data_IF_213583699778
#
_entry.id   IF_213583699778
#
_cell.length_a   1.000
_cell.length_b   1.000
_cell.length_c   1.000
_cell.angle_alpha   90.00
_cell.angle_beta   90.00
_cell.angle_gamma   90.00
#
_symmetry.space_group_name_H-M   'P 1'
#
loop_
_entity.id
_entity.type
_entity.pdbx_description
1 polymer ?
#
# COMPACT_ATOMS: atom_id res chain seq x y z
N UNK A 1 -22.66 18.71 12.87
CA UNK A 1 -23.74 18.49 13.21
C UNK A 1 -24.74 16.98 12.33
N UNK A 2 -25.49 16.69 13.20
CA UNK A 2 -26.45 15.62 12.63
C UNK A 2 -27.59 16.61 11.83
N UNK A 3 -27.81 16.49 10.07
CA UNK A 3 -28.19 17.37 9.59
C UNK A 3 -29.62 16.44 9.45
N UNK A 4 -30.72 17.33 9.53
CA UNK A 4 -32.26 16.95 9.50
C UNK A 4 -32.10 15.67 7.85
N UNK A 5 -32.52 14.58 7.86
CA UNK A 5 -32.91 13.37 7.29
C UNK A 5 -31.74 12.90 7.19
N UNK A 6 -30.36 13.42 7.85
CA UNK A 6 -28.91 12.16 7.40
C UNK A 6 -28.86 10.90 8.35
N UNK A 7 -29.87 10.48 9.02
CA UNK A 7 -29.99 9.20 10.07
C UNK A 7 -31.48 8.45 9.66
N UNK A 8 -31.14 7.32 9.30
CA UNK A 8 -32.31 6.13 8.80
C UNK A 8 -31.95 4.98 9.37
N UNK A 9 -32.90 3.96 9.34
CA UNK A 9 -32.82 2.82 9.93
C UNK A 9 -32.35 1.81 8.73
N UNK A 10 -31.43 1.19 8.92
CA UNK A 10 -30.80 0.43 8.10
C UNK A 10 -31.65 -1.24 7.61
N UNK A 11 -32.46 -1.81 6.66
CA UNK A 11 -32.79 -2.84 6.81
C UNK A 11 -31.59 -4.39 6.61
N UNK A 12 -31.19 -3.93 5.76
CA UNK A 12 -30.00 -5.18 5.85
C UNK A 12 -28.30 -4.33 5.07
N UNK A 13 -28.13 -3.70 6.18
CA UNK A 13 -26.73 -3.07 5.68
C UNK A 13 -26.49 -1.84 5.15
N UNK A 14 -25.53 -1.29 4.55
CA UNK A 14 -25.31 -0.14 3.75
C UNK A 14 -25.43 -0.32 2.17
N UNK A 15 -26.99 -0.86 2.07
CA UNK A 15 -27.34 -0.90 0.31
C UNK A 15 -27.44 0.55 0.02
N UNK A 16 -27.13 0.56 -1.15
CA UNK A 16 -26.79 2.00 -2.16
C UNK A 16 -28.21 2.74 -1.73
N UNK A 17 -29.63 1.92 -2.39
CA UNK A 17 -30.49 2.65 -2.41
C UNK A 17 -30.95 3.49 -0.62
N UNK A 18 -30.26 2.83 0.41
CA UNK A 18 -30.35 3.36 1.59
C UNK A 18 -29.77 4.69 1.86
N UNK A 19 -28.63 4.55 2.12
CA UNK A 19 -27.16 5.52 1.70
C UNK A 19 -27.92 6.38 0.73
N UNK A 20 -27.85 6.27 -0.59
CA UNK A 20 -28.29 7.65 -1.68
C UNK A 20 -30.08 8.25 -1.08
N UNK A 21 -31.14 7.71 -0.67
CA UNK A 21 -31.92 7.86 0.19
C UNK A 21 -31.74 8.81 1.25
N UNK A 22 -30.57 8.45 2.48
CA UNK A 22 -30.32 9.33 3.34
C UNK A 22 -29.57 10.55 3.12
N UNK A 23 -28.69 10.19 2.37
CA UNK A 23 -27.89 10.96 1.29
C UNK A 23 -28.49 12.41 0.86
N UNK A 24 -29.43 12.03 -0.16
CA UNK A 24 -30.10 13.00 -1.07
C UNK A 24 -31.31 13.46 0.08
N UNK A 25 -32.49 13.13 1.13
CA UNK A 25 -32.43 13.57 1.88
C UNK A 25 -32.42 14.55 2.51
N UNK A 26 -31.21 14.24 3.10
CA UNK A 26 -30.42 15.36 4.06
C UNK A 26 -29.87 16.69 3.24
N UNK A 27 -29.42 16.37 2.18
CA UNK A 27 -29.19 17.93 0.99
C UNK A 27 -30.04 18.18 0.45
N UNK A 28 -31.15 17.85 0.30
CA UNK A 28 -32.01 18.58 -0.34
C UNK A 28 -32.60 19.81 0.73
N UNK A 29 -32.33 19.43 2.16
CA UNK A 29 -32.51 20.55 3.48
C UNK A 29 -31.30 21.44 3.55
N UNK A 30 -31.71 22.44 2.92
CA UNK A 30 -30.65 23.83 2.67
C UNK A 30 -29.32 23.52 2.45
N UNK A 31 -28.78 22.90 1.85
CA UNK A 31 -27.35 22.82 1.03
C UNK A 31 -26.55 23.57 0.68
N UNK A 32 -25.39 23.90 1.03
CA UNK A 32 -24.50 24.79 0.50
C UNK A 32 -23.81 23.74 -1.03
N UNK A 33 -23.56 24.92 -1.75
CA UNK A 33 -23.25 24.84 -3.39
C UNK A 33 -22.04 23.58 -3.73
N UNK A 34 -20.97 23.88 -2.66
CA UNK A 34 -19.72 22.82 -2.39
C UNK A 34 -19.62 22.25 -1.21
N UNK A 35 -19.82 21.07 -1.60
CA UNK A 35 -19.32 19.77 -0.14
C UNK A 35 -18.90 18.57 -0.97
N UNK A 36 -18.10 18.84 0.27
CA UNK A 36 -17.14 17.28 0.61
C UNK A 36 -17.57 16.30 1.13
N UNK A 37 -17.44 15.23 0.76
CA UNK A 37 -18.30 13.90 1.13
C UNK A 37 -17.11 12.96 1.47
N UNK A 38 -17.32 12.94 2.88
CA UNK A 38 -16.17 12.00 3.32
C UNK A 38 -17.07 10.71 3.15
N UNK A 39 -16.67 9.29 2.62
CA UNK A 39 -17.02 7.92 2.98
C UNK A 39 -16.50 6.96 2.74
N UNK A 40 -16.53 5.56 3.52
CA UNK A 40 -15.32 4.61 3.53
C UNK A 40 -15.13 3.88 2.30
N UNK A 41 -16.40 3.94 1.13
CA UNK A 41 -16.38 3.72 -0.03
C UNK A 41 -16.71 4.22 -0.80
N UNK A 42 -16.03 5.71 -0.44
CA UNK A 42 -16.19 6.88 -1.80
C UNK A 42 -15.99 6.28 -3.00
N UNK A 43 -14.82 5.40 -3.42
CA UNK A 43 -14.59 5.73 -4.38
C UNK A 43 -15.31 4.35 -5.66
N UNK A 44 -16.09 3.61 -4.62
CA UNK A 44 -16.76 2.82 -5.27
C UNK A 44 -18.57 3.53 -5.36
N UNK A 45 -19.07 4.38 -4.03
CA UNK A 45 -19.86 5.15 -4.29
C UNK A 45 -20.48 6.05 -5.31
N UNK A 46 -19.05 6.85 -5.54
CA UNK A 46 -19.16 7.92 -6.84
C UNK A 46 -19.42 7.45 -7.86
N UNK A 47 -18.36 6.26 -8.49
CA UNK A 47 -18.75 5.83 -10.24
C UNK A 47 -20.32 5.67 -10.79
N UNK A 48 -21.11 5.43 -10.00
CA UNK A 48 -22.25 5.29 -10.60
C UNK A 48 -23.69 6.48 -9.44
N UNK A 49 -22.89 7.01 -8.78
CA UNK A 49 -23.98 8.40 -7.86
C UNK A 49 -24.93 8.80 -8.73
N UNK A 50 -24.12 10.05 -9.55
CA UNK A 50 -25.21 10.45 -10.99
C UNK A 50 -26.14 9.82 -11.98
N UNK A 51 -26.19 8.20 -11.94
CA UNK A 51 -26.83 7.58 -12.54
C UNK A 51 -28.27 7.11 -11.55
N UNK A 52 -27.84 6.64 -10.18
CA UNK A 52 -28.50 6.51 -8.82
C UNK A 52 -29.66 7.50 -8.84
N UNK A 53 -28.48 8.85 -8.85
CA UNK A 53 -29.95 9.90 -8.37
C UNK A 53 -30.95 10.29 -9.38
N UNK A 54 -30.35 10.03 -10.70
CA UNK A 54 -31.74 9.95 -11.59
C UNK A 54 -33.16 9.44 -11.31
N UNK A 55 -32.89 8.22 -10.66
CA UNK A 55 -33.58 7.36 -10.39
C UNK A 55 -35.29 7.69 -9.22
N UNK A 56 -34.73 8.77 -8.47
CA UNK A 56 -35.01 9.59 -7.68
C UNK A 56 -36.24 10.91 -8.13
N UNK A 57 -35.77 11.20 -9.41
CA UNK A 57 -36.74 11.78 -10.42
C UNK A 57 -36.52 13.45 -10.04
N UNK A 58 -37.88 14.00 -9.90
CA UNK A 58 -37.83 15.39 -8.76
C UNK A 58 -37.66 15.21 -7.39
N UNK A 59 -38.00 14.56 -6.79
CA UNK A 59 -38.05 13.73 -5.19
C UNK A 59 -36.95 14.95 -4.66
N UNK A 60 -35.96 14.82 -5.01
CA UNK A 60 -34.84 15.98 -4.54
C UNK A 60 -34.32 16.85 -5.72
N UNK A 61 -34.42 18.12 -5.33
CA UNK A 61 -34.14 19.47 -6.56
C UNK A 61 -32.52 19.86 -6.38
N UNK A 62 -31.94 19.95 -5.38
CA UNK A 62 -30.66 20.52 -5.17
C UNK A 62 -29.58 19.64 -5.98
N UNK A 63 -28.97 21.00 -6.43
CA UNK A 63 -27.42 20.83 -7.19
C UNK A 63 -26.27 21.28 -6.49
N UNK A 64 -25.18 20.70 -6.53
CA UNK A 64 -23.94 20.43 -5.59
C UNK A 64 -22.62 20.10 -6.10
N UNK A 65 -21.62 20.41 -6.25
CA UNK A 65 -20.14 20.40 -6.71
C UNK A 65 -20.27 19.16 -5.71
N UNK A 66 -19.69 17.88 -5.83
CA UNK A 66 -19.25 16.79 -4.63
C UNK A 66 -17.81 16.91 -4.78
N UNK A 67 -16.95 16.98 -3.89
CA UNK A 67 -15.78 16.52 -3.77
C UNK A 67 -15.65 14.67 -2.55
N UNK A 68 -15.16 13.91 -3.57
CA UNK A 68 -15.55 11.98 -3.19
C UNK A 68 -14.28 12.33 -2.18
N UNK A 69 -14.06 12.08 -0.87
CA UNK A 69 -13.13 11.42 -0.16
C UNK A 69 -12.79 10.70 0.71
N UNK A 70 -12.44 9.92 1.58
CA UNK A 70 -12.06 8.28 1.65
C UNK A 70 -11.63 9.07 3.37
N UNK A 71 -11.98 8.79 4.27
CA UNK A 71 -11.35 8.70 5.68
C UNK A 71 -9.83 8.38 5.72
N UNK A 72 -8.86 9.14 6.34
CA UNK A 72 -7.98 8.56 6.46
C UNK A 72 -7.23 7.10 7.00
N UNK A 73 -7.89 6.69 7.95
CA UNK A 73 -7.81 5.36 8.86
C UNK A 73 -7.99 4.05 7.61
N UNK A 74 -9.18 4.37 6.54
CA UNK A 74 -9.68 3.33 5.50
C UNK A 74 -9.05 3.35 4.78
N UNK A 75 -8.03 4.79 3.80
CA UNK A 75 -7.60 5.19 2.57
C UNK A 75 -6.74 3.94 2.38
N UNK A 76 -6.03 3.39 2.97
CA UNK A 76 -4.30 2.35 3.11
C UNK A 76 -5.34 1.14 2.91
N UNK A 77 -6.36 0.85 2.89
CA UNK A 77 -6.94 -0.53 2.67
C UNK A 77 -7.95 -0.42 1.32
N UNK A 78 -7.37 0.82 0.42
CA UNK A 78 -8.05 0.97 -1.09
C UNK A 78 -6.57 0.65 -1.51
N UNK A 79 -7.24 0.46 -3.08
CA UNK A 79 -5.91 0.53 -3.96
C UNK A 79 -5.09 2.00 -4.51
N UNK A 80 -3.85 1.55 -5.11
CA UNK A 80 -2.79 2.66 -4.91
C UNK A 80 -3.66 4.08 -5.61
N UNK A 81 -4.49 3.94 -6.42
CA UNK A 81 -4.80 4.93 -7.20
C UNK A 81 -5.60 5.93 -6.50
N UNK A 82 -6.56 5.34 -5.28
CA UNK A 82 -7.22 5.75 -4.63
C UNK A 82 -6.65 6.82 -3.60
N UNK A 83 -5.23 6.02 -3.09
CA UNK A 83 -4.54 7.26 -2.48
C UNK A 83 -3.98 8.45 -2.32
N UNK A 84 -4.12 8.72 -3.87
CA UNK A 84 -4.12 10.45 -4.03
C UNK A 84 -5.05 10.74 -4.87
N UNK A 85 -5.94 10.04 -5.28
CA UNK A 85 -7.52 11.10 -5.48
C UNK A 85 -8.55 11.39 -4.22
N UNK A 86 -8.66 10.07 -3.22
CA UNK A 86 -9.69 10.69 -2.59
C UNK A 86 -8.77 11.32 -0.64
N UNK A 87 -7.88 11.39 -1.46
CA UNK A 87 -6.70 11.97 0.08
C UNK A 87 -7.10 13.37 0.69
N UNK A 88 -7.37 13.49 1.88
CA UNK A 88 -7.88 14.33 2.36
C UNK A 88 -6.48 15.46 2.57
N UNK A 89 -5.62 15.35 2.20
CA UNK A 89 -4.19 15.90 2.55
C UNK A 89 -3.67 16.20 0.88
N UNK A 90 -4.44 16.15 0.26
CA UNK A 90 -4.60 16.15 -1.03
C UNK A 90 -4.81 17.56 -2.21
N UNK A 91 -6.37 17.39 -1.85
CA UNK A 91 -7.10 18.34 -1.90
C UNK A 91 -7.34 19.48 -1.20
N UNK A 92 -7.95 20.84 -1.92
CA UNK A 92 -7.83 21.83 -1.54
C UNK A 92 -9.25 22.33 -0.34
N UNK A 93 -9.24 22.91 0.38
CA UNK A 93 -10.44 23.50 0.67
C UNK A 93 -11.01 22.34 1.80
N UNK A 94 -10.15 21.34 2.22
CA UNK A 94 -10.87 20.34 3.14
C UNK A 94 -10.37 20.61 4.48
N UNK A 95 -9.51 21.14 4.99
CA UNK A 95 -8.85 21.53 6.09
C UNK A 95 -8.29 20.46 6.73
N UNK A 96 -7.71 20.53 7.98
CA UNK A 96 -7.18 19.67 8.85
C UNK A 96 -8.33 18.41 9.09
N UNK A 97 -8.79 17.63 8.73
CA UNK A 97 -9.25 16.06 9.04
C UNK A 97 -9.51 15.24 9.24
N UNK A 98 -9.53 13.75 9.46
CA UNK A 98 -9.30 12.49 9.49
C UNK A 98 -10.66 11.88 8.82
N UNK A 99 -12.01 13.18 8.87
CA UNK A 99 -12.99 11.96 8.08
C UNK A 99 -13.55 10.89 9.29
N UNK A 100 -12.90 11.04 10.27
CA UNK A 100 -13.52 9.79 11.37
C UNK A 100 -14.65 11.14 12.60
N UNK A 101 -15.52 11.54 12.00
CA UNK A 101 -16.67 12.47 13.04
C UNK A 101 -17.73 11.52 13.17
N UNK A 102 -18.10 10.44 12.04
CA UNK A 102 -19.14 9.71 12.38
C UNK A 102 -19.26 8.41 13.37
N UNK A 103 -17.82 8.23 13.54
CA UNK A 103 -17.52 7.25 14.50
C UNK A 103 -17.27 7.56 15.79
N UNK A 104 -16.99 8.84 15.95
CA UNK A 104 -16.62 9.92 17.24
C UNK A 104 -17.92 9.65 17.77
N UNK A 105 -18.93 10.26 17.16
CA UNK A 105 -20.39 10.45 16.99
C UNK A 105 -20.69 8.92 18.00
N UNK A 106 -20.87 7.66 16.58
CA UNK A 106 -21.41 6.81 17.06
C UNK A 106 -20.78 6.53 18.67
N UNK A 107 -19.60 6.84 19.08
CA UNK A 107 -19.20 5.96 20.18
C UNK A 107 -20.17 6.64 21.65
N UNK A 108 -20.63 8.13 21.17
CA UNK A 108 -21.33 8.85 22.18
C UNK A 108 -22.65 8.55 22.14
N UNK A 109 -23.12 7.93 21.07
CA UNK A 109 -24.69 7.33 21.24
C UNK A 109 -24.90 5.93 21.19
N UNK A 110 -23.44 5.21 21.18
CA UNK A 110 -23.84 4.06 21.38
C UNK A 110 -24.01 3.56 22.81
N UNK A 111 -23.62 4.88 23.97
CA UNK A 111 -24.59 4.65 25.33
C UNK A 111 -26.19 4.53 25.73
N UNK A 112 -26.94 5.36 24.77
CA UNK A 112 -28.24 4.91 24.71
C UNK A 112 -28.98 3.61 24.04
N UNK A 113 -27.74 3.10 23.23
CA UNK A 113 -28.10 1.63 22.77
C UNK A 113 -29.07 0.59 23.16
N UNK A 114 -29.19 0.19 24.59
CA UNK A 114 -29.34 -0.52 25.89
C UNK A 114 -30.92 -0.25 25.85
N UNK A 115 -30.84 1.05 26.28
CA UNK A 115 -32.40 1.69 26.41
C UNK A 115 -33.28 2.25 25.45
N UNK A 116 -32.76 2.29 23.91
CA UNK A 116 -33.21 2.56 22.73
C UNK A 116 -34.06 0.94 22.02
N UNK A 117 -33.32 -0.20 22.24
CA UNK A 117 -33.50 -1.30 21.68
C UNK A 117 -34.91 -1.89 22.17
N UNK A 118 -35.16 -1.84 23.85
CA UNK A 118 -36.86 -2.22 24.05
C UNK A 118 -37.77 -1.15 23.64
N UNK A 119 -37.69 0.09 23.03
CA UNK A 119 -38.30 0.83 22.67
C UNK A 119 -39.47 0.76 21.45
N UNK A 120 -40.57 0.95 21.40
CA UNK A 120 -41.38 0.65 20.30
C UNK A 120 -41.11 1.69 19.12
N UNK A 121 -41.20 1.16 18.07
CA UNK A 121 -40.58 2.43 17.04
C UNK A 121 -40.65 3.54 16.47
N UNK A 122 -41.98 3.73 16.91
CA UNK A 122 -41.99 5.45 17.07
C UNK A 122 -40.93 6.04 18.30
N UNK A 123 -41.58 5.79 19.59
CA UNK A 123 -40.33 6.29 21.09
C UNK A 123 -39.12 6.61 20.72
N UNK A 124 -39.12 4.83 20.05
CA UNK A 124 -37.18 4.97 19.86
C UNK A 124 -36.57 5.90 18.54
N UNK A 125 -37.37 6.81 17.61
CA UNK A 125 -37.25 7.26 16.92
C UNK A 125 -36.82 8.99 17.64
N UNK A 126 -38.22 9.15 18.16
CA UNK A 126 -38.51 9.97 19.18
C UNK A 126 -37.28 10.80 20.42
N UNK A 127 -36.88 9.52 20.82
CA UNK A 127 -35.86 9.23 21.60
C UNK A 127 -34.13 9.56 20.51
N UNK A 128 -34.10 8.90 19.99
CA UNK A 128 -33.05 9.55 19.23
C UNK A 128 -33.00 10.64 18.45
N UNK A 129 -34.19 11.46 18.09
CA UNK A 129 -34.13 12.47 17.94
C UNK A 129 -34.24 13.73 19.12
N UNK A 130 -34.24 12.98 20.13
CA UNK A 130 -33.95 14.27 21.10
C UNK A 130 -32.65 13.79 21.59
N UNK A 131 -31.29 12.83 21.67
CA UNK A 131 -30.47 12.91 21.32
C UNK A 131 -29.52 13.42 21.01
N UNK A 132 -29.87 13.57 19.37
CA UNK A 132 -29.08 13.94 18.26
C UNK A 132 -29.47 15.77 18.18
N UNK A 133 -30.26 16.05 18.74
CA UNK A 133 -31.11 17.29 18.71
C UNK A 133 -29.86 17.75 20.03
N UNK A 134 -29.59 17.13 21.24
CA UNK A 134 -28.91 17.68 22.48
C UNK A 134 -27.74 17.75 22.17
N UNK A 135 -27.10 16.95 20.75
CA UNK A 135 -25.22 16.69 20.71
C UNK A 135 -25.18 17.51 19.92
N UNK A 136 -26.26 18.05 18.78
CA UNK A 136 -26.24 19.68 18.19
C UNK A 136 -26.22 20.63 18.95
N UNK A 137 -27.03 21.01 19.91
CA UNK A 137 -26.64 22.04 20.64
C UNK A 137 -26.18 21.71 21.68
N UNK A 138 -25.33 20.90 22.06
CA UNK A 138 -24.15 21.11 22.71
C UNK A 138 -22.97 21.78 21.77
N UNK A 139 -22.69 21.11 20.44
CA UNK A 139 -21.96 21.48 19.83
C UNK A 139 -22.11 22.78 19.11
N UNK A 140 -23.26 23.00 18.81
CA UNK A 140 -23.04 24.87 18.55
C UNK A 140 -23.01 25.77 19.75
N UNK A 141 -23.37 25.66 21.19
CA UNK A 141 -23.04 26.34 22.34
C UNK A 141 -21.43 26.18 22.78
N UNK A 142 -20.69 25.14 22.49
CA UNK A 142 -19.33 24.86 22.59
C UNK A 142 -18.83 25.47 21.00
N UNK A 143 -19.26 26.07 20.01
CA UNK A 143 -18.42 26.01 18.75
C UNK A 143 -17.24 27.47 18.59
N UNK A 144 -18.01 28.11 19.66
CA UNK A 144 -16.81 29.48 19.66
C UNK A 144 -15.69 29.12 20.42
N UNK A 145 -16.05 28.17 21.94
CA UNK A 145 -14.40 27.80 22.70
C UNK A 145 -13.73 26.99 21.87
N UNK A 146 -14.23 26.03 21.16
CA UNK A 146 -13.77 24.53 20.74
C UNK A 146 -12.99 25.11 19.13
N UNK A 147 -13.57 26.50 18.36
CA UNK A 147 -13.16 26.77 16.93
C UNK A 147 -11.10 27.87 18.21
N UNK A 148 -12.01 28.21 19.12
CA UNK A 148 -10.25 29.40 19.70
C UNK A 148 -9.60 28.48 19.76
N UNK A 149 -9.79 26.85 20.63
CA UNK A 149 -8.97 26.40 20.76
C UNK A 149 -7.53 25.57 19.79
N UNK A 150 -8.89 25.15 18.65
CA UNK A 150 -8.18 24.79 17.58
C UNK A 150 -7.64 26.28 16.83
N UNK A 151 -7.56 27.18 16.82
CA UNK A 151 -7.02 28.00 16.20
C UNK A 151 -5.92 28.10 16.79
N UNK A 152 -5.75 28.03 18.31
CA UNK A 152 -4.37 28.23 19.14
C UNK A 152 -3.38 27.02 18.60
N UNK A 153 -3.84 25.99 18.54
CA UNK A 153 -3.00 24.88 18.44
C UNK A 153 -2.66 24.76 16.69
N UNK A 154 -3.43 25.25 15.78
CA UNK A 154 -3.39 25.75 14.55
C UNK A 154 -2.29 26.45 13.93
N UNK A 155 -2.17 27.89 15.15
CA UNK A 155 -0.95 28.52 15.08
C UNK A 155 0.42 28.06 14.78
N UNK A 156 0.32 27.38 16.27
CA UNK A 156 1.55 26.65 16.54
C UNK A 156 1.91 25.50 15.89
N UNK A 157 1.22 24.66 15.23
CA UNK A 157 1.19 23.50 14.15
C UNK A 157 2.06 24.53 12.88
N UNK A 158 1.11 25.57 12.66
CA UNK A 158 1.57 26.39 11.23
C UNK A 158 3.23 26.39 11.05
N UNK A 159 3.24 26.84 12.44
CA UNK A 159 4.73 27.90 12.27
C UNK A 159 5.83 26.79 12.26
N UNK A 160 5.94 25.45 12.84
CA UNK A 160 6.44 24.14 12.86
C UNK A 160 6.38 23.83 11.52
N UNK A 161 5.15 23.10 10.68
CA UNK A 161 5.27 22.77 9.60
C UNK A 161 6.04 24.03 8.46
N UNK A 162 5.45 25.04 8.70
CA UNK A 162 6.20 26.19 8.03
C UNK A 162 8.04 26.12 7.98
N UNK A 163 8.40 26.05 9.25
CA UNK A 163 9.80 25.89 9.21
C UNK A 163 10.31 24.74 8.41
N UNK A 164 9.53 23.66 8.85
CA UNK A 164 10.16 22.10 8.23
C UNK A 164 10.24 22.45 6.60
N UNK A 165 8.82 23.13 5.68
CA UNK A 165 8.87 23.24 4.21
C UNK A 165 9.67 24.19 4.31
N UNK A 166 9.97 25.21 4.83
CA UNK A 166 11.17 25.89 4.14
C UNK A 166 12.69 25.60 3.96
N UNK A 167 12.63 24.57 5.01
CA UNK A 167 13.89 23.94 5.08
C UNK A 167 14.15 22.76 4.29
N UNK A 168 13.07 21.89 3.40
CA UNK A 168 12.96 20.73 2.94
C UNK A 168 13.11 21.83 0.88
N UNK A 169 12.30 22.86 1.22
CA UNK A 169 12.05 23.74 -0.24
C UNK A 169 13.70 24.29 -0.56
N UNK A 170 14.34 24.64 0.33
CA UNK A 170 15.69 25.75 0.67
C UNK A 170 16.45 24.24 -0.17
N UNK A 171 16.82 23.26 0.16
CA UNK A 171 17.43 22.09 0.55
C UNK A 171 17.33 21.63 -1.25
N UNK A 172 16.47 22.18 -1.75
CA UNK A 172 16.18 21.45 -3.49
C UNK A 172 16.40 22.67 -3.97
N UNK A 173 16.94 21.96 -5.46
CA UNK A 173 17.23 22.89 -6.61
C UNK A 173 15.59 24.05 -6.90
N UNK A 174 15.95 24.96 -7.27
CA UNK A 174 15.16 25.96 -7.80
C UNK A 174 13.95 25.75 -8.78
N UNK A 175 14.75 24.75 -9.91
CA UNK A 175 14.12 24.39 -10.85
C UNK A 175 12.91 23.87 -10.91
N UNK A 176 13.55 22.73 -10.29
CA UNK A 176 12.74 21.65 -9.80
C UNK A 176 11.45 21.61 -8.77
N UNK A 177 11.86 22.83 -7.96
CA UNK A 177 10.55 23.21 -7.26
C UNK A 177 9.52 24.19 -8.49
N UNK A 178 9.90 24.85 -8.89
CA UNK A 178 9.45 25.66 -9.56
C UNK A 178 8.54 24.27 -10.51
N UNK A 179 8.72 23.54 -11.51
CA UNK A 179 8.13 22.80 -12.07
C UNK A 179 7.09 21.83 -10.96
N UNK A 180 7.76 21.55 -10.22
CA UNK A 180 6.88 20.72 -9.36
C UNK A 180 5.96 21.42 -8.96
N UNK A 181 5.91 22.88 -8.68
CA UNK A 181 4.73 23.77 -8.35
C UNK A 181 4.17 23.79 -9.89
N UNK A 182 4.38 24.34 -10.59
CA UNK A 182 3.44 24.23 -11.54
C UNK A 182 2.80 23.10 -12.00
N UNK A 183 3.50 21.55 -11.82
CA UNK A 183 1.88 20.37 -11.82
C UNK A 183 1.09 20.37 -10.85
N UNK A 184 1.25 20.80 -9.29
CA UNK A 184 0.71 20.79 -8.31
C UNK A 184 -0.16 21.81 -8.76
N UNK A 185 -0.16 23.34 -8.90
CA UNK A 185 -1.28 24.23 -9.11
C UNK A 185 -1.76 23.83 -10.32
N UNK A 186 -1.63 22.88 -11.84
CA UNK A 186 -1.82 22.96 -12.74
C UNK A 186 -3.24 21.42 -12.52
N UNK A 187 -2.81 20.73 -11.59
CA UNK A 187 -3.74 19.61 -10.87
C UNK A 187 -4.42 19.89 -9.81
N UNK A 188 -4.57 20.85 -9.04
CA UNK A 188 -5.53 21.95 -8.12
C UNK A 188 -6.60 22.13 -8.97
N UNK A 189 -6.02 23.04 -9.61
CA UNK A 189 -6.78 23.62 -10.99
C UNK A 189 -7.51 22.38 -11.71
N UNK A 190 -7.23 21.67 -11.79
CA UNK A 190 -7.91 20.76 -12.89
C UNK A 190 -7.50 19.21 -12.49
N UNK A 191 -8.47 18.32 -11.99
CA UNK A 191 -8.05 16.84 -11.25
C UNK A 191 -7.82 16.26 -12.66
N UNK A 192 -8.87 16.39 -13.96
CA UNK A 192 -7.88 15.49 -14.85
C UNK A 192 -7.19 15.54 -15.70
N UNK A 193 -5.58 16.28 -15.40
CA UNK A 193 -4.12 16.48 -15.31
C UNK A 193 -3.92 15.60 -14.76
N UNK A 194 -2.90 14.69 -15.35
CA UNK A 194 -1.66 14.70 -14.43
C UNK A 194 -1.63 14.91 -12.95
N UNK A 195 -1.40 13.60 -12.18
CA UNK A 195 -1.73 14.01 -10.56
C UNK A 195 0.11 13.52 -10.07
N UNK A 196 0.53 14.78 -9.80
CA UNK A 196 1.59 14.52 -9.84
C UNK A 196 2.36 14.02 -8.22
N UNK A 197 1.28 13.28 -7.16
CA UNK A 197 1.81 12.97 -6.23
C UNK A 197 1.26 11.39 -6.80
N UNK A 198 1.35 10.53 -7.61
CA UNK A 198 1.52 9.41 -8.27
C UNK A 198 2.57 9.45 -8.39
N UNK A 199 3.62 8.39 -7.34
CA UNK A 199 4.58 7.92 -7.55
C UNK A 199 4.82 7.41 -8.96
N UNK A 200 5.78 7.90 -9.36
CA UNK A 200 6.75 7.25 -10.81
C UNK A 200 7.78 7.07 -10.25
N UNK A 201 8.06 5.19 -10.86
CA UNK A 201 8.88 4.91 -10.96
C UNK A 201 10.21 4.58 -12.06
N UNK A 202 11.23 5.17 -12.05
CA UNK A 202 12.16 5.81 -13.07
C UNK A 202 12.86 4.56 -13.82
N UNK A 203 12.44 3.46 -13.27
CA UNK A 203 12.70 2.30 -14.36
C UNK A 203 11.86 1.47 -14.72
N UNK A 204 12.51 0.62 -15.45
CA UNK A 204 11.57 -0.77 -15.82
C UNK A 204 11.67 -2.03 -14.53
N UNK A 205 9.99 -2.29 -14.62
CA UNK A 205 10.24 -3.43 -13.14
C UNK A 205 10.22 -4.76 -13.62
N UNK A 206 10.91 -5.47 -12.84
CA UNK A 206 11.17 -6.64 -13.10
C UNK A 206 9.76 -7.62 -13.72
N UNK A 207 8.70 -6.89 -13.04
CA UNK A 207 7.09 -7.35 -13.50
C UNK A 207 6.99 -7.30 -14.90
N UNK A 208 7.27 -5.59 -15.29
CA UNK A 208 7.11 -5.03 -16.34
C UNK A 208 8.08 -6.15 -17.82
N UNK A 209 9.35 -6.52 -16.87
CA UNK A 209 10.36 -7.31 -18.47
C UNK A 209 9.65 -8.31 -18.24
N UNK A 210 9.04 -9.23 -17.70
CA UNK A 210 8.24 -10.32 -17.46
C UNK A 210 7.33 -10.39 -18.35
N UNK A 211 6.51 -9.29 -17.95
CA UNK A 211 5.29 -9.19 -19.30
C UNK A 211 5.13 -8.96 -20.61
N UNK A 212 6.79 -7.89 -20.75
CA UNK A 212 7.37 -7.97 -21.92
C UNK A 212 7.88 -9.53 -22.50
N UNK A 213 8.59 -10.35 -21.84
CA UNK A 213 9.07 -11.46 -22.22
C UNK A 213 8.26 -12.52 -22.41
N UNK A 214 7.33 -12.48 -21.63
CA UNK A 214 5.94 -13.53 -21.71
C UNK A 214 5.08 -13.03 -23.35
N UNK A 215 4.30 -11.82 -23.38
CA UNK A 215 4.38 -11.29 -24.86
C UNK A 215 5.46 -11.72 -26.04
N UNK A 216 6.72 -11.32 -25.93
CA UNK A 216 7.50 -11.67 -27.02
C UNK A 216 7.21 -13.12 -26.90
N UNK A 217 7.21 -13.98 -26.22
CA UNK A 217 7.31 -15.51 -26.47
C UNK A 217 5.78 -16.12 -26.80
N UNK A 218 5.02 -15.39 -26.38
CA UNK A 218 3.52 -15.66 -27.22
C UNK A 218 2.99 -15.60 -28.88
N UNK A 219 4.31 -14.33 -28.81
CA UNK A 219 4.35 -14.03 -30.14
C UNK A 219 5.44 -14.65 -30.96
N UNK A 220 6.47 -15.44 -30.94
CA UNK A 220 7.07 -16.59 -31.23
C UNK A 220 6.11 -17.56 -31.51
N UNK A 221 5.67 -18.29 -30.49
CA UNK A 221 4.81 -19.51 -30.40
C UNK A 221 3.81 -19.35 -31.83
N UNK A 222 3.21 -17.96 -31.99
CA UNK A 222 1.93 -17.80 -33.24
C UNK A 222 2.40 -17.51 -34.18
N UNK A 223 4.26 -17.25 -34.37
CA UNK A 223 4.24 -17.01 -35.59
C UNK A 223 5.33 -18.26 -36.25
N UNK A 224 5.14 -19.33 -35.10
CA UNK A 224 5.99 -21.17 -35.35
C UNK A 224 7.35 -20.78 -35.56
N UNK A 225 7.73 -19.61 -34.78
CA UNK A 225 9.51 -19.44 -35.08
C UNK A 225 10.03 -19.82 -33.22
N UNK A 226 9.13 -20.52 -32.54
CA UNK A 226 9.29 -21.06 -31.33
C UNK A 226 10.21 -22.05 -31.34
N UNK A 227 11.47 -22.06 -30.61
CA UNK A 227 12.29 -23.09 -30.44
C UNK A 227 11.64 -24.03 -28.75
N UNK A 228 11.17 -25.21 -28.91
CA UNK A 228 10.97 -25.63 -28.02
C UNK A 228 12.09 -26.09 -26.79
N UNK A 229 12.29 -25.86 -25.85
CA UNK A 229 13.61 -25.87 -24.82
C UNK A 229 12.86 -26.82 -23.72
N UNK A 230 11.40 -26.91 -23.68
CA UNK A 230 11.14 -27.80 -22.38
C UNK A 230 9.61 -28.01 -22.93
N UNK A 231 9.29 -28.99 -21.92
CA UNK A 231 7.84 -29.60 -22.42
C UNK A 231 6.50 -28.38 -21.89
N UNK A 232 6.67 -27.87 -20.67
CA UNK A 232 6.24 -27.78 -19.52
C UNK A 232 6.40 -26.14 -19.68
N UNK A 233 8.04 -25.71 -19.47
CA UNK A 233 8.01 -24.13 -19.01
C UNK A 233 8.61 -23.82 -20.66
N UNK A 234 8.87 -21.74 -20.38
CA UNK A 234 9.33 -21.15 -21.39
C UNK A 234 10.40 -20.94 -20.61
N UNK A 235 11.90 -20.64 -21.57
CA UNK A 235 12.92 -19.77 -20.96
C UNK A 235 12.90 -18.57 -20.07
N UNK A 236 12.12 -17.83 -20.29
CA UNK A 236 11.04 -16.65 -19.26
C UNK A 236 11.38 -17.20 -18.15
N UNK A 237 10.03 -18.15 -18.21
CA UNK A 237 9.91 -18.66 -16.90
C UNK A 237 10.58 -19.28 -16.19
N UNK A 238 11.88 -20.28 -16.51
CA UNK A 238 13.19 -20.76 -16.06
C UNK A 238 13.91 -19.55 -15.25
N UNK A 239 14.41 -18.70 -16.70
CA UNK A 239 15.00 -17.84 -15.51
C UNK A 239 14.37 -17.04 -14.92
N UNK A 240 13.18 -16.99 -14.83
CA UNK A 240 12.92 -15.97 -13.29
C UNK A 240 12.29 -16.55 -12.49
N UNK A 241 12.09 -17.51 -12.21
CA UNK A 241 11.98 -18.63 -11.08
C UNK A 241 13.59 -18.35 -10.27
N UNK A 242 14.58 -18.40 -11.08
CA UNK A 242 16.15 -18.20 -10.37
C UNK A 242 16.12 -17.62 -9.40
N UNK A 243 16.11 -16.12 -9.88
CA UNK A 243 15.98 -14.76 -8.95
C UNK A 243 15.03 -15.19 -8.07
N UNK A 244 13.64 -15.50 -8.01
CA UNK A 244 12.71 -15.81 -6.88
C UNK A 244 13.26 -16.85 -6.11
N UNK A 245 13.87 -17.80 -6.35
CA UNK A 245 14.77 -19.23 -5.50
C UNK A 245 16.06 -17.94 -3.90
N UNK A 246 16.70 -17.37 -5.33
CA UNK A 246 17.47 -16.98 -4.69
C UNK A 246 17.22 -15.66 -3.92
N UNK A 247 15.95 -15.09 -3.47
CA UNK A 247 15.71 -14.18 -3.17
C UNK A 247 14.71 -15.10 -1.63
N UNK A 248 14.36 -15.92 -2.03
CA UNK A 248 13.61 -17.44 -0.42
C UNK A 248 15.00 -17.59 0.10
N UNK A 249 16.17 -18.09 -0.53
CA UNK A 249 17.96 -18.16 0.10
C UNK A 249 18.02 -17.46 1.12
N UNK A 250 17.98 -16.26 0.88
CA UNK A 250 18.26 -14.99 1.70
C UNK A 250 17.58 -14.87 2.16
N UNK A 251 15.73 -15.22 2.34
CA UNK A 251 14.73 -14.66 3.32
C UNK A 251 15.04 -15.64 4.31
N UNK A 252 15.62 -16.91 3.36
CA UNK A 252 15.79 -18.33 4.71
C UNK A 252 17.13 -18.29 5.68
N UNK A 253 18.15 -17.34 4.93
CA UNK A 253 19.56 -17.22 5.57
C UNK A 253 19.26 -16.30 6.74
N UNK A 254 18.47 -14.76 6.64
CA UNK A 254 17.95 -13.99 7.51
C UNK A 254 17.41 -14.20 8.42
N UNK A 255 16.36 -15.39 8.28
CA UNK A 255 15.59 -15.58 9.32
C UNK A 255 16.28 -17.09 10.05
N UNK A 256 16.87 -17.57 9.43
CA UNK A 256 18.48 -18.56 10.39
C UNK A 256 19.24 -17.48 11.20
N UNK A 257 20.12 -16.59 10.90
CA UNK A 257 20.21 -15.83 11.97
C UNK A 257 19.44 -15.24 12.61
N UNK A 258 18.64 -14.56 12.64
CA UNK A 258 17.74 -14.40 13.67
C UNK A 258 17.13 -14.93 14.70
N UNK A 259 17.46 -15.91 14.37
CA UNK A 259 16.85 -16.74 15.76
C UNK A 259 17.88 -16.59 16.74
N UNK A 260 17.47 -16.40 18.31
CA UNK A 260 18.05 -16.28 19.14
C UNK A 260 18.33 -17.46 19.95
N UNK A 261 19.72 -17.30 21.33
CA UNK A 261 19.65 -18.53 21.94
C UNK A 261 18.82 -19.48 22.15
N UNK A 262 17.62 -19.08 22.25
CA UNK A 262 16.47 -20.05 23.29
C UNK A 262 15.62 -20.03 22.10
N UNK A 263 15.41 -20.89 21.27
CA UNK A 263 14.51 -21.33 20.11
C UNK A 263 13.72 -22.12 20.54
N UNK A 264 12.52 -21.83 20.80
CA UNK A 264 11.37 -23.34 20.54
C UNK A 264 11.30 -24.32 19.56
N UNK A 265 11.46 -25.24 20.47
CA UNK A 265 11.27 -26.68 19.54
C UNK A 265 10.17 -26.30 18.40
N UNK A 266 8.81 -25.56 18.48
CA UNK A 266 8.12 -25.20 17.45
C UNK A 266 8.96 -24.10 16.50
N UNK A 267 9.29 -23.82 16.50
CA UNK A 267 10.31 -22.61 15.90
C UNK A 267 11.20 -23.30 14.91
N UNK A 268 12.14 -24.03 15.72
CA UNK A 268 13.00 -25.10 15.15
C UNK A 268 12.34 -26.17 13.83
N UNK A 269 11.16 -26.65 14.30
CA UNK A 269 10.40 -27.53 13.44
C UNK A 269 9.57 -26.84 12.06
N UNK A 270 9.94 -25.51 12.26
CA UNK A 270 8.84 -24.74 11.46
C UNK A 270 10.24 -24.25 10.31
N UNK A 271 11.58 -24.43 10.72
CA UNK A 271 12.83 -24.08 9.64
C UNK A 271 12.89 -25.39 9.44
N UNK A 272 13.36 -26.46 10.06
CA UNK A 272 13.19 -27.76 9.38
C UNK A 272 12.38 -28.02 7.73
N UNK A 273 10.89 -27.35 8.34
CA UNK A 273 9.93 -27.67 7.60
C UNK A 273 10.21 -26.50 6.54
N UNK A 274 10.30 -25.21 6.65
CA UNK A 274 10.77 -24.58 5.20
C UNK A 274 12.38 -24.58 4.76
N UNK A 275 13.32 -25.46 5.58
CA UNK A 275 14.63 -25.60 4.59
C UNK A 275 14.15 -26.90 3.66
N UNK A 276 13.55 -27.90 4.05
CA UNK A 276 13.01 -29.17 3.34
C UNK A 276 11.98 -28.59 1.84
N UNK A 277 11.13 -27.47 2.56
CA UNK A 277 10.56 -26.67 1.06
C UNK A 277 11.09 -26.24 0.34
N UNK A 278 12.24 -25.60 0.45
CA UNK A 278 13.54 -24.69 0.37
C UNK A 278 14.61 -25.60 -0.58
N UNK A 279 14.55 -27.08 -0.09
CA UNK A 279 15.63 -28.02 -0.80
C UNK A 279 14.88 -28.54 -1.94
N UNK A 280 13.48 -28.97 -1.69
CA UNK A 280 12.53 -29.30 -3.05
C UNK A 280 12.59 -29.21 -3.90
N UNK A 281 12.24 -27.22 -3.77
CA UNK A 281 12.10 -26.34 -4.76
C UNK A 281 13.36 -26.36 -5.79
N UNK A 282 14.53 -26.39 -4.95
CA UNK A 282 16.00 -26.08 -6.03
C UNK A 282 15.79 -27.38 -6.43
N UNK A 283 15.47 -28.61 -6.20
CA UNK A 283 16.11 -30.14 -6.88
C UNK A 283 14.85 -29.99 -8.23
N UNK A 284 13.48 -29.62 -7.74
CA UNK A 284 13.18 -29.94 -8.82
C UNK A 284 13.51 -28.09 -9.52
N UNK A 285 13.64 -27.22 -9.69
CA UNK A 285 14.42 -26.42 -10.47
C UNK A 285 15.47 -26.94 -11.21
N UNK A 286 16.45 -27.50 -10.51
CA UNK A 286 17.64 -27.88 -11.46
C UNK A 286 16.97 -28.85 -11.90
N UNK A 287 16.34 -29.78 -11.69
CA UNK A 287 15.84 -30.82 -12.84
C UNK A 287 15.33 -29.77 -14.10
N UNK A 288 14.77 -28.87 -13.93
CA UNK A 288 14.09 -28.28 -15.20
C UNK A 288 15.16 -27.11 -16.09
N UNK A 289 16.36 -26.81 -14.89
CA UNK A 289 17.30 -26.00 -15.88
C UNK A 289 18.44 -26.97 -16.61
N UNK A 290 18.47 -28.38 -16.50
CA UNK A 290 19.34 -29.22 -17.10
C UNK A 290 18.87 -29.42 -18.61
N UNK A 291 17.58 -29.40 -18.86
CA UNK A 291 16.97 -28.96 -20.59
C UNK A 291 17.55 -28.11 -21.45
N UNK A 292 17.96 -26.82 -20.34
CA UNK A 292 17.92 -25.29 -20.73
C UNK A 292 19.39 -25.14 -21.00
N UNK A 293 20.30 -26.03 -20.06
CA UNK A 293 21.88 -25.86 -20.02
C UNK A 293 22.49 -27.26 -19.42
N UNK A 294 22.84 -27.92 -20.69
CA UNK A 294 23.30 -29.34 -20.76
C UNK A 294 24.53 -29.81 -19.76
N UNK A 295 25.29 -29.13 -19.37
CA UNK A 295 26.62 -29.06 -18.95
C UNK A 295 26.00 -29.25 -17.44
N UNK A 296 24.53 -28.59 -16.92
CA UNK A 296 24.47 -28.13 -15.14
C UNK A 296 24.59 -29.56 -14.12
N UNK A 297 24.00 -30.69 -14.80
CA UNK A 297 23.52 -31.76 -14.04
C UNK A 297 25.09 -32.57 -13.37
N UNK A 298 26.40 -32.02 -14.20
CA UNK A 298 27.29 -32.78 -14.09
C UNK A 298 28.38 -31.76 -13.28
N UNK A 299 27.68 -30.51 -12.93
CA UNK A 299 28.54 -29.42 -12.09
C UNK A 299 27.77 -29.42 -10.80
N UNK A 300 26.61 -29.31 -10.57
CA UNK A 300 25.84 -29.63 -9.37
C UNK A 300 26.74 -30.75 -8.61
N UNK A 301 26.80 -31.93 -9.69
CA UNK A 301 26.95 -33.38 -8.62
C UNK A 301 28.59 -32.86 -8.54
N UNK A 302 29.44 -32.57 -8.90
CA UNK A 302 31.15 -32.15 -8.50
C UNK A 302 30.92 -31.14 -7.66
N UNK A 303 29.83 -29.93 -7.49
CA UNK A 303 30.04 -29.27 -6.20
C UNK A 303 29.65 -30.27 -5.04
N UNK A 304 28.34 -30.88 -4.74
CA UNK A 304 27.66 -31.47 -3.66
C UNK A 304 29.14 -32.36 -3.38
N UNK A 305 29.71 -33.29 -4.07
CA UNK A 305 30.81 -34.04 -4.09
C UNK A 305 32.07 -33.44 -3.63
N UNK A 306 32.39 -32.12 -3.81
CA UNK A 306 33.51 -31.77 -3.32
C UNK A 306 33.36 -30.94 -2.01
N UNK A 307 31.90 -30.51 -1.44
CA UNK A 307 31.81 -29.79 -0.54
C UNK A 307 31.05 -30.50 1.01
N UNK A 308 31.08 -31.99 0.89
CA UNK A 308 30.07 -32.48 1.20
C UNK A 308 30.36 -32.47 2.94
N UNK A 309 30.72 -31.65 3.40
CA UNK A 309 30.95 -31.73 4.85
C UNK A 309 30.71 -29.77 5.25
N UNK A 310 30.72 -29.54 4.67
CA UNK A 310 30.29 -27.56 4.78
C UNK A 310 29.64 -26.77 4.53
N UNK A 311 28.68 -27.39 3.12
CA UNK A 311 27.52 -26.80 2.59
C UNK A 311 26.18 -26.82 2.79
N UNK A 312 25.49 -26.22 2.92
CA UNK A 312 24.17 -26.37 3.91
C UNK A 312 23.77 -26.42 2.64
N UNK A 313 22.20 -27.49 2.11
CA UNK A 313 21.50 -27.48 0.78
C UNK A 313 21.38 -25.88 0.23
N UNK A 314 20.61 -25.06 1.61
CA UNK A 314 19.86 -23.71 1.28
C UNK A 314 21.07 -22.82 0.16
N UNK A 315 21.97 -23.33 0.48
CA UNK A 315 23.80 -22.07 0.32
C UNK A 315 23.97 -22.80 -1.66
N UNK A 316 23.41 -23.80 -2.22
CA UNK A 316 24.19 -23.93 -3.09
C UNK A 316 23.40 -23.00 -4.08
N UNK A 317 24.46 -22.84 -4.64
CA UNK A 317 24.59 -21.97 -5.70
C UNK A 317 23.39 -22.61 -7.07
N UNK A 318 22.62 -21.50 -7.58
CA UNK A 318 21.76 -21.33 -8.27
C UNK A 318 22.84 -22.20 -10.04
N UNK A 319 23.81 -21.25 -10.27
CA UNK A 319 24.40 -21.77 -11.29
C UNK A 319 23.33 -20.69 -12.68
N UNK A 320 22.96 -19.62 -11.96
CA UNK A 320 22.13 -19.00 -13.67
C UNK A 320 23.08 -18.81 -14.79
N UNK A 321 21.72 -18.34 -15.59
CA UNK A 321 23.48 -18.03 -16.92
C UNK A 321 24.55 -17.03 -16.65
N UNK A 322 24.15 -15.90 -16.00
CA UNK A 322 25.54 -15.38 -15.87
C UNK A 322 26.87 -15.88 -15.25
N UNK A 323 26.47 -16.38 -14.06
CA UNK A 323 27.20 -17.50 -13.08
C UNK A 323 28.12 -18.47 -13.62
N UNK A 324 27.24 -18.80 -14.96
CA UNK A 324 27.81 -19.93 -16.26
C UNK A 324 28.48 -19.25 -17.08
N UNK A 325 28.38 -18.10 -17.55
CA UNK A 325 29.09 -17.54 -18.76
C UNK A 325 30.51 -17.41 -19.06
N UNK A 326 31.14 -16.88 -17.80
CA UNK A 326 32.86 -17.04 -17.91
C UNK A 326 33.35 -18.20 -18.09
N UNK A 327 32.66 -19.29 -17.70
CA UNK A 327 33.52 -20.80 -17.80
C UNK A 327 32.56 -21.79 -18.19
N UNK A 328 31.50 -21.86 -18.98
CA UNK A 328 30.70 -22.25 -19.84
C UNK A 328 29.83 -22.04 -21.13
N UNK A 329 29.76 -22.46 -21.78
CA UNK A 329 28.94 -22.22 -22.75
C UNK A 329 27.29 -21.80 -22.70
N UNK A 330 26.90 -20.82 -22.41
CA UNK A 330 25.53 -20.56 -22.41
C UNK A 330 25.29 -20.11 -23.92
N UNK A 331 23.71 -20.28 -23.98
CA UNK A 331 22.92 -19.74 -25.31
C UNK A 331 23.14 -18.05 -24.88
N UNK A 332 23.02 -17.01 -25.77
CA UNK A 332 23.04 -15.60 -25.59
C UNK A 332 21.66 -14.91 -25.22
N UNK A 333 20.10 -15.87 -25.92
CA UNK A 333 19.49 -15.63 -25.62
C UNK A 333 18.99 -15.68 -24.04
N UNK A 334 19.65 -16.87 -23.61
CA UNK A 334 19.13 -17.08 -21.83
C UNK A 334 19.59 -16.03 -20.91
N UNK A 335 21.29 -15.54 -21.26
CA UNK A 335 21.67 -14.26 -20.97
C UNK A 335 20.99 -12.85 -21.28
N UNK A 336 20.63 -12.80 -22.11
CA UNK A 336 19.64 -11.67 -22.67
C UNK A 336 18.55 -11.34 -21.90
N UNK A 337 17.48 -12.83 -21.75
CA UNK A 337 16.75 -12.76 -20.80
C UNK A 337 16.75 -12.47 -19.45
N UNK A 338 18.38 -12.85 -18.89
CA UNK A 338 18.47 -12.91 -17.26
C UNK A 338 19.02 -11.35 -17.17
N UNK A 339 19.73 -10.84 -17.89
CA UNK A 339 20.29 -9.39 -18.24
C UNK A 339 18.85 -8.65 -17.98
N UNK A 340 17.74 -8.44 -18.99
CA UNK A 340 16.85 -8.03 -18.58
C UNK A 340 16.02 -7.73 -17.43
N UNK A 341 16.09 -9.48 -16.80
CA UNK A 341 15.33 -9.52 -15.28
C UNK A 341 16.17 -9.15 -14.51
N UNK A 342 17.26 -8.90 -14.43
CA UNK A 342 18.41 -8.49 -13.40
C UNK A 342 17.86 -7.23 -13.46
N UNK A 343 18.27 -6.22 -14.19
CA UNK A 343 17.66 -4.64 -14.41
C UNK A 343 16.92 -4.43 -14.07
N UNK A 344 15.50 -4.90 -14.45
CA UNK A 344 14.41 -4.89 -13.70
C UNK A 344 14.47 -4.71 -12.24
N UNK A 345 15.16 -6.60 -11.39
CA UNK A 345 15.35 -6.53 -10.33
C UNK A 345 16.18 -5.42 -9.68
N UNK A 346 17.06 -4.82 -10.27
CA UNK A 346 18.10 -3.92 -9.65
C UNK A 346 17.18 -2.25 -9.04
N UNK A 347 16.52 -1.81 -10.16
CA UNK A 347 15.47 -1.14 -10.41
C UNK A 347 14.52 -0.85 -8.91
N UNK A 348 13.65 -2.29 -9.25
CA UNK A 348 13.09 -2.28 -8.45
C UNK A 348 13.36 -2.27 -6.33
N UNK A 349 14.86 -3.09 -6.29
CA UNK A 349 15.60 -2.84 -5.09
C UNK A 349 16.24 -1.65 -4.89
N UNK A 350 16.93 -1.14 -5.92
CA UNK A 350 16.68 0.31 -5.42
C UNK A 350 15.98 1.63 -4.99
N UNK A 351 14.79 1.01 -5.18
CA UNK A 351 13.56 2.04 -5.17
C UNK A 351 12.89 1.64 -3.77
N UNK A 352 13.10 0.11 -3.30
CA UNK A 352 13.08 -0.43 -1.88
C UNK A 352 13.86 0.27 -0.70
N UNK A 353 14.84 0.27 -1.26
CA UNK A 353 16.15 0.04 -0.50
C UNK A 353 16.27 1.95 -0.38
N UNK A 354 15.59 3.08 -1.28
CA UNK A 354 15.08 4.51 -0.81
C UNK A 354 14.73 4.72 -0.16
N UNK A 355 13.18 3.67 -0.25
CA UNK A 355 12.00 3.91 0.64
C UNK A 355 12.69 3.57 2.29
N UNK A 356 13.05 2.11 2.32
CA UNK A 356 13.35 1.78 3.77
C UNK A 356 14.54 2.86 4.55
N UNK A 357 15.11 3.51 3.62
CA UNK A 357 16.32 4.67 4.25
C UNK A 357 15.95 5.48 4.57
N UNK A 358 14.80 6.37 4.03
CA UNK A 358 13.79 7.31 4.24
C UNK A 358 13.13 6.80 5.75
N UNK A 359 12.23 5.47 5.68
CA UNK A 359 11.30 5.42 6.46
C UNK A 359 12.45 5.26 7.79
N UNK A 360 13.41 4.74 7.96
CA UNK A 360 14.66 4.24 9.02
C UNK A 360 14.40 5.94 9.34
N UNK A 361 15.10 6.91 8.84
CA UNK A 361 15.70 8.08 9.26
C UNK A 361 14.04 9.05 10.09
N UNK A 362 13.23 8.71 9.42
CA UNK A 362 11.66 9.32 9.98
C UNK A 362 11.39 8.81 11.00
N UNK A 363 11.90 7.22 11.52
CA UNK A 363 11.33 6.45 12.91
C UNK A 363 12.37 7.27 13.55
N UNK A 364 13.64 7.25 13.43
CA UNK A 364 14.90 7.51 14.26
C UNK A 364 14.06 9.40 14.61
N UNK A 365 13.94 10.25 13.47
CA UNK A 365 13.51 11.37 14.19
C UNK A 365 12.29 11.28 15.38
N UNK A 366 11.22 10.52 14.99
CA UNK A 366 10.22 9.77 15.45
C UNK A 366 10.43 9.37 16.94
N UNK A 367 11.20 8.18 16.89
CA UNK A 367 11.63 8.07 18.60
C UNK A 367 12.44 8.93 19.59
N UNK A 368 13.16 9.97 18.55
CA UNK A 368 14.15 11.06 19.55
C UNK A 368 12.92 11.86 20.16
N UNK A 369 12.28 12.49 19.38
CA UNK A 369 11.12 13.08 19.42
C UNK A 369 10.25 13.22 20.59
N UNK A 370 9.23 12.11 20.38
CA UNK A 370 8.09 11.52 20.99
C UNK A 370 8.13 10.31 22.13
N UNK A 371 9.00 9.07 21.69
CA UNK A 371 9.29 7.99 22.82
C UNK A 371 9.84 8.48 24.07
N UNK A 372 9.47 8.28 24.57
CA UNK A 372 9.85 8.23 26.25
C UNK A 372 9.45 6.93 26.97
N UNK A 373 10.64 6.60 27.89
CA UNK A 373 10.37 5.14 28.99
C UNK A 373 10.99 4.36 28.38
N UNK A 374 11.17 3.06 29.21
CA UNK A 374 11.70 1.49 28.66
C UNK A 374 10.80 0.64 27.84
N UNK A 375 9.95 0.78 27.81
CA UNK A 375 8.94 -0.31 27.36
C UNK A 375 8.84 0.75 25.46
N UNK A 376 8.96 1.58 25.50
CA UNK A 376 8.41 2.61 24.39
C UNK A 376 9.79 2.21 23.44
N UNK A 377 10.73 2.49 24.14
CA UNK A 377 12.21 2.81 23.39
C UNK A 377 12.49 1.36 23.08
N UNK A 378 12.48 0.16 23.77
CA UNK A 378 12.45 -0.80 23.26
C UNK A 378 11.54 -1.43 22.00
N UNK A 379 10.23 -1.28 21.87
CA UNK A 379 9.41 -1.05 20.59
C UNK A 379 10.52 -0.32 19.62
N UNK A 380 10.38 0.70 19.99
CA UNK A 380 11.33 1.42 19.09
C UNK A 380 12.24 1.18 17.94
N UNK A 381 13.12 0.55 19.18
CA UNK A 381 14.69 -0.20 18.82
C UNK A 381 13.72 -1.08 17.39
N UNK A 382 13.01 -2.37 18.41
CA UNK A 382 13.00 -3.42 17.46
C UNK A 382 12.46 -2.70 16.05
N UNK A 383 11.14 -1.74 15.84
CA UNK A 383 10.85 -1.45 14.70
C UNK A 383 12.14 -0.59 13.56
N UNK A 384 13.21 -0.15 14.28
CA UNK A 384 14.47 0.53 13.77
C UNK A 384 14.63 -0.88 12.90
N UNK A 385 14.94 -1.71 13.89
CA UNK A 385 15.88 -3.00 13.85
C UNK A 385 15.44 -3.57 12.37
N UNK A 386 14.01 -3.74 12.54
CA UNK A 386 13.26 -4.48 11.38
C UNK A 386 13.41 -4.08 10.21
N UNK A 387 13.61 -2.67 10.21
CA UNK A 387 13.73 -1.58 8.80
C UNK A 387 15.18 -1.50 8.71
N UNK A 388 15.99 -1.75 9.36
CA UNK A 388 17.31 -2.27 9.17
C UNK A 388 17.78 -3.31 8.61
N UNK A 389 16.94 -4.60 8.97
CA UNK A 389 17.22 -6.06 8.31
C UNK A 389 16.51 -6.14 6.28
N UNK A 390 15.55 -4.89 6.79
CA UNK A 390 14.98 -4.86 5.05
C UNK A 390 16.22 -4.16 4.10
N UNK A 391 16.65 -3.00 4.77
CA UNK A 391 17.55 -2.24 4.13
C UNK A 391 18.98 -3.25 3.39
N UNK A 392 19.24 -3.77 4.32
CA UNK A 392 20.76 -5.07 4.71
C UNK A 392 19.74 -6.07 3.14
N UNK A 393 18.61 -6.40 3.21
CA UNK A 393 18.33 -7.08 2.41
C UNK A 393 18.23 -6.54 1.18
N UNK A 394 17.47 -5.48 0.77
CA UNK A 394 17.61 -4.66 -0.51
C UNK A 394 19.11 -4.50 -1.13
N UNK A 395 19.59 -4.18 0.02
CA UNK A 395 21.21 -4.07 -0.78
C UNK A 395 21.61 -5.20 -0.98
N UNK A 396 21.71 -6.81 -0.45
CA UNK A 396 22.04 -7.77 -0.86
C UNK A 396 21.49 -8.29 -2.27
N UNK A 397 20.14 -7.72 -2.27
CA UNK A 397 19.18 -7.77 -3.81
C UNK A 397 19.71 -7.30 -5.14
N UNK A 398 20.65 -5.68 -4.38
CA UNK A 398 21.00 -4.77 -5.63
C UNK A 398 21.98 -5.09 -5.85
#
# INVERSE_FOLDING_TARGET
MKRPGSVGDLQKGERYINMDYIFLSSMDQNMPDDVILSYDIACQFEKNFSGRRLIYGTIFSFFAVILWLIPKFHLPAHQDSCHSTYSFNLNEEVGRTDGKAPERDWADANGMATSTKEMRPGSRRDTLDDIFGDYNWRKITLLGPRLLKKLKTAVEERDEQMAAFQEFNNALPAEQMSKWRDMVEAWENDLEKENPFIITRTGVTQATVWFQLADEEAQEVAGSRAHTWHETMSPSNMIESGPQLEETQRCFYADVLSQGMHTTDLQQSKILDRRSALHCKIDCWIEVQQSYVRSISGLHTRMIEEQSNTILMEDIPLLLPSQLADRYPCEPALLKIEWRLREGQAYDALDDLRHHLRLRSHIFEFKDKFVRGMAYNTRARSLIDNVQQKIDRDADRY
#
